data_IF_846758466525
#
_entry.id   IF_846758466525
#
_cell.length_a   1.000
_cell.length_b   1.000
_cell.length_c   1.000
_cell.angle_alpha   90.00
_cell.angle_beta   90.00
_cell.angle_gamma   90.00
#
_symmetry.space_group_name_H-M   'P 1'
#
loop_
_entity.id
_entity.type
_entity.pdbx_description
1 polymer ?
#
# COMPACT_ATOMS: atom_id res chain seq x y z
N UNK A 1 8.93 11.96 5.20
CA UNK A 1 7.56 12.35 4.24
C UNK A 1 8.17 12.06 2.89
N UNK A 2 9.30 12.97 2.15
CA UNK A 2 9.81 12.64 0.82
C UNK A 2 9.71 10.85 0.81
N UNK A 3 10.64 10.10 1.30
CA UNK A 3 11.00 9.03 0.77
C UNK A 3 9.91 8.02 1.28
N UNK A 4 9.21 8.44 2.01
CA UNK A 4 7.59 7.51 2.42
C UNK A 4 6.81 7.82 1.28
N UNK A 5 6.41 9.11 0.62
CA UNK A 5 5.72 9.40 -0.60
C UNK A 5 6.22 8.73 -1.50
N UNK A 6 7.29 8.08 -1.71
CA UNK A 6 8.13 7.88 -3.08
C UNK A 6 7.65 6.00 -2.86
N UNK A 7 7.53 5.86 -1.87
CA UNK A 7 7.30 4.31 -1.80
C UNK A 7 5.59 3.92 -1.80
N UNK A 8 4.53 5.45 -1.25
CA UNK A 8 3.06 5.50 -1.72
C UNK A 8 3.18 5.31 -2.98
N UNK A 9 4.01 6.19 -3.70
CA UNK A 9 4.32 6.42 -5.60
C UNK A 9 3.95 4.59 -5.80
N UNK A 10 4.57 3.57 -5.68
CA UNK A 10 4.35 2.03 -5.81
C UNK A 10 3.18 1.54 -5.21
N UNK A 11 3.14 1.67 -3.92
CA UNK A 11 1.37 1.63 -3.70
C UNK A 11 0.25 1.69 -4.58
N UNK A 12 0.35 3.17 -4.95
CA UNK A 12 -0.56 4.01 -5.56
C UNK A 12 -0.57 2.96 -7.16
N UNK A 13 0.29 2.89 -7.74
CA UNK A 13 0.68 2.40 -8.50
C UNK A 13 -0.35 0.88 -9.11
N UNK A 14 0.04 -0.16 -7.84
CA UNK A 14 -0.25 -1.60 -8.09
C UNK A 14 -1.76 -1.36 -7.70
N UNK A 15 -2.21 -0.38 -6.78
CA UNK A 15 -3.44 -0.20 -6.65
C UNK A 15 -4.08 -0.11 -7.91
N UNK A 16 -3.70 0.65 -8.75
CA UNK A 16 -4.39 1.75 -9.74
C UNK A 16 -4.04 0.56 -10.71
N UNK A 17 -3.31 -0.49 -10.81
CA UNK A 17 -3.16 -1.46 -11.68
C UNK A 17 -4.17 -2.37 -11.44
N UNK A 18 -4.33 -2.92 -9.98
CA UNK A 18 -5.54 -3.82 -9.91
C UNK A 18 -7.07 -3.16 -9.87
N UNK A 19 -7.04 -2.24 -9.92
CA UNK A 19 -8.56 -1.61 -9.76
C UNK A 19 -9.19 -1.70 -11.38
N UNK A 20 -7.94 -1.92 -12.23
CA UNK A 20 -8.48 -1.85 -13.72
C UNK A 20 -8.31 -3.09 -14.28
N UNK A 21 -7.82 -4.09 -13.71
CA UNK A 21 -7.48 -5.59 -13.93
C UNK A 21 -8.89 -6.43 -14.01
N UNK A 22 -9.34 -7.10 -14.96
CA UNK A 22 -10.15 -7.67 -15.00
C UNK A 22 -10.89 -9.02 -14.20
N UNK A 23 -9.36 -9.59 -13.53
CA UNK A 23 -9.52 -10.14 -12.73
C UNK A 23 -10.45 -10.01 -10.95
N UNK A 24 -10.08 -8.19 -10.60
CA UNK A 24 -10.65 -7.72 -10.02
C UNK A 24 -12.38 -7.45 -10.21
N UNK A 25 -12.54 -7.34 -11.33
CA UNK A 25 -14.00 -7.68 -11.86
C UNK A 25 -14.83 -8.56 -11.05
N UNK A 26 -14.13 -10.04 -11.35
CA UNK A 26 -14.60 -11.58 -11.20
C UNK A 26 -14.25 -11.94 -9.68
N UNK A 27 -13.29 -11.02 -9.35
CA UNK A 27 -12.70 -11.37 -7.65
C UNK A 27 -13.14 -10.46 -6.60
N UNK A 28 -13.50 -11.01 -5.98
CA UNK A 28 -14.11 -9.87 -4.60
C UNK A 28 -13.24 -9.89 -3.84
N UNK A 29 -12.42 -11.16 -3.65
CA UNK A 29 -11.01 -10.77 -2.60
C UNK A 29 -9.92 -9.89 -3.21
N UNK A 30 -9.63 -10.26 -4.55
CA UNK A 30 -8.82 -8.94 -4.84
C UNK A 30 -8.98 -7.85 -5.06
N UNK A 31 -11.04 -7.35 -5.45
CA UNK A 31 -11.18 -6.38 -5.02
C UNK A 31 -11.04 -5.30 -4.05
N UNK A 32 -11.18 -6.45 -3.00
CA UNK A 32 -11.11 -5.51 -1.18
C UNK A 32 -9.67 -5.01 -0.94
N UNK A 33 -8.62 -5.79 -1.94
CA UNK A 33 -7.23 -5.14 -1.29
C UNK A 33 -7.13 -3.95 -2.33
N UNK A 34 -7.13 -3.87 -3.68
CA UNK A 34 -7.24 -2.89 -4.03
C UNK A 34 -8.20 -1.54 -3.44
N UNK A 35 -9.32 -1.88 -2.73
CA UNK A 35 -10.13 -0.77 -2.09
C UNK A 35 -9.09 -0.32 -0.64
N UNK A 36 -8.85 -1.10 -0.07
CA UNK A 36 -7.81 -0.89 1.02
C UNK A 36 -6.82 -0.05 1.17
N UNK A 37 -5.76 -0.79 -0.01
CA UNK A 37 -4.84 0.26 -0.89
C UNK A 37 -5.07 1.81 -0.69
N UNK A 38 -6.46 2.40 -1.46
CA UNK A 38 -7.05 3.19 -1.91
C UNK A 38 -7.31 4.03 -0.51
N UNK A 39 -8.27 3.43 0.34
CA UNK A 39 -8.37 3.74 1.63
C UNK A 39 -7.23 4.24 2.85
N UNK A 40 -6.37 3.79 2.40
CA UNK A 40 -5.06 4.18 2.81
C UNK A 40 -4.43 5.34 2.78
N UNK A 41 -4.17 5.41 0.77
CA UNK A 41 -3.70 6.61 0.12
C UNK A 41 -4.61 7.70 0.33
N UNK A 42 -6.02 7.93 0.47
CA UNK A 42 -7.38 9.02 0.71
C UNK A 42 -7.04 9.33 2.13
N UNK A 43 -6.78 8.55 2.87
CA UNK A 43 -6.40 9.28 4.75
C UNK A 43 -5.09 9.72 4.78
N UNK A 44 -4.36 10.03 3.83
CA UNK A 44 -3.21 10.63 3.78
C UNK A 44 -3.10 12.13 2.77
N UNK A 45 -3.73 11.92 2.00
CA UNK A 45 -4.16 12.87 0.84
C UNK A 45 -4.19 14.93 1.16
N UNK A 46 -5.38 14.43 2.04
CA UNK A 46 -5.40 15.96 2.52
C UNK A 46 -4.02 16.21 3.61
N UNK A 47 -3.50 15.53 4.15
CA UNK A 47 -2.35 16.28 5.02
C UNK A 47 -1.48 16.71 4.46
N UNK A 48 -0.76 16.12 2.98
CA UNK A 48 0.62 15.78 1.73
C UNK A 48 -0.35 16.96 1.11
N UNK A 49 -1.78 17.55 0.96
CA UNK A 49 -2.04 18.80 -0.09
C UNK A 49 -1.49 20.25 0.99
N UNK A 50 -2.08 19.89 2.25
CA UNK A 50 -1.24 21.24 3.30
C UNK A 50 -0.11 21.26 3.78
N UNK A 51 0.77 19.75 3.74
CA UNK A 51 2.45 20.39 3.52
C UNK A 51 2.29 19.59 5.52
N UNK A 52 1.52 19.37 5.82
CA UNK A 52 1.14 18.47 7.49
C UNK A 52 2.12 17.66 7.40
N UNK A 53 3.38 18.14 7.43
CA UNK A 53 4.24 16.40 7.97
C UNK A 53 4.20 15.67 9.46
N UNK A 54 3.46 16.03 10.57
CA UNK A 54 3.16 15.53 11.69
C UNK A 54 1.74 14.73 11.67
N UNK A 55 1.02 15.07 10.84
CA UNK A 55 0.02 14.62 11.02
C UNK A 55 -0.31 13.75 9.92
N UNK A 56 0.77 13.62 8.91
CA UNK A 56 0.78 12.85 7.83
C UNK A 56 1.59 11.53 7.92
N UNK A 57 2.56 11.71 8.94
CA UNK A 57 3.06 10.89 9.87
C UNK A 57 2.36 9.95 10.69
N UNK A 58 1.78 10.62 11.52
CA UNK A 58 0.58 10.18 12.71
C UNK A 58 -0.47 9.18 11.57
N UNK A 59 -0.80 9.45 10.86
CA UNK A 59 -1.59 8.82 10.00
C UNK A 59 -1.01 7.77 9.10
N UNK A 60 -0.13 7.51 9.02
CA UNK A 60 0.56 6.66 8.63
C UNK A 60 0.90 5.78 9.31
N UNK A 61 1.29 5.80 10.49
CA UNK A 61 1.80 5.09 11.47
C UNK A 61 0.22 4.33 11.99
N UNK A 62 -0.81 5.45 12.22
CA UNK A 62 -1.92 4.72 12.72
C UNK A 62 -2.86 3.41 11.76
N UNK A 63 -2.09 3.80 10.70
CA UNK A 63 -3.04 3.05 9.92
C UNK A 63 -2.30 2.18 8.94
N UNK A 64 -0.99 1.62 9.51
CA UNK A 64 0.05 0.95 9.06
C UNK A 64 -0.49 -0.43 8.82
N UNK A 65 -1.00 -1.00 10.12
CA UNK A 65 -1.53 -2.47 10.14
C UNK A 65 -2.35 -2.51 9.33
N UNK A 66 -3.09 -1.83 8.48
CA UNK A 66 -4.07 -1.92 7.36
C UNK A 66 -3.51 -2.33 6.07
N UNK A 67 -2.52 -1.57 6.12
CA UNK A 67 -1.57 -1.52 4.49
C UNK A 67 -1.10 -3.13 4.68
N UNK A 68 -0.43 -3.17 5.69
CA UNK A 68 0.40 -4.79 5.56
C UNK A 68 -0.34 -5.76 5.83
N UNK A 69 -2.01 -5.51 6.21
CA UNK A 69 -2.39 -6.67 6.02
C UNK A 69 -2.93 -6.70 4.80
N UNK A 70 -3.68 -6.15 4.08
CA UNK A 70 -3.91 -5.75 2.80
C UNK A 70 -2.54 -6.33 1.76
N UNK A 71 -1.29 -6.16 1.95
CA UNK A 71 -0.43 -6.64 1.23
C UNK A 71 -0.71 -8.14 1.48
N UNK A 72 -0.41 -8.45 2.41
CA UNK A 72 0.30 -9.77 2.73
C UNK A 72 -0.91 -10.74 2.27
N UNK A 73 -2.24 -10.64 2.46
CA UNK A 73 -3.72 -10.84 1.64
C UNK A 73 -3.65 -10.91 -0.19
N UNK A 74 -2.81 -9.65 -0.45
CA UNK A 74 -2.90 -9.93 -1.67
C UNK A 74 -1.34 -10.79 -2.07
N UNK A 75 -0.43 -10.84 -1.33
CA UNK A 75 0.48 -11.77 -1.22
C UNK A 75 0.31 -13.21 -1.61
N UNK A 76 -0.74 -13.48 -0.72
CA UNK A 76 -1.12 -14.80 -0.56
C UNK A 76 -2.10 -15.53 -1.51
N UNK A 77 -3.14 -14.56 -1.88
CA UNK A 77 -4.11 -14.97 -2.86
C UNK A 77 -4.06 -14.71 -4.48
N UNK A 78 -2.61 -13.64 -4.83
CA UNK A 78 -2.37 -13.32 -6.34
C UNK A 78 -2.04 -14.79 -6.89
N UNK A 79 -1.53 -15.81 -6.48
CA UNK A 79 -0.88 -17.16 -7.08
C UNK A 79 -1.92 -17.52 -7.80
N UNK A 80 -3.09 -17.38 -7.44
CA UNK A 80 -4.27 -18.39 -7.47
C UNK A 80 -5.19 -17.46 -8.25
N UNK A 81 -5.39 -15.42 -7.96
CA UNK A 81 -6.23 -15.31 -9.15
C UNK A 81 -5.36 -14.79 -10.39
N UNK A 82 -3.92 -15.10 -10.81
CA UNK A 82 -3.51 -14.59 -11.58
C UNK A 82 -1.94 -15.23 -11.74
N UNK A 83 -1.79 -16.00 -12.96
CA UNK A 83 0.08 -16.38 -12.89
C UNK A 83 0.51 -15.43 -13.94
N UNK A 84 -0.23 -14.25 -14.13
CA UNK A 84 0.15 -13.10 -15.22
C UNK A 84 1.71 -12.24 -15.00
N UNK A 85 2.82 -12.20 -15.50
CA UNK A 85 3.86 -11.27 -15.05
C UNK A 85 3.37 -9.98 -14.42
N UNK A 86 2.86 -9.23 -15.11
CA UNK A 86 1.77 -7.70 -14.13
C UNK A 86 1.31 -7.93 -12.79
N UNK A 87 0.76 -9.20 -12.28
CA UNK A 87 0.51 -9.58 -11.03
C UNK A 87 1.34 -10.17 -10.16
N UNK A 88 2.44 -10.71 -10.77
CA UNK A 88 3.69 -11.12 -10.18
C UNK A 88 4.63 -9.99 -9.56
N UNK A 89 4.67 -9.27 -10.88
CA UNK A 89 5.74 -8.11 -10.38
C UNK A 89 4.74 -7.03 -9.54
N UNK A 90 3.38 -6.93 -9.78
CA UNK A 90 2.58 -6.09 -8.57
C UNK A 90 2.84 -6.32 -7.30
N UNK A 91 2.78 -7.58 -7.25
CA UNK A 91 2.71 -8.40 -5.90
C UNK A 91 4.51 -7.80 -4.79
N UNK A 92 5.39 -7.88 -5.83
CA UNK A 92 6.72 -7.83 -5.62
C UNK A 92 6.94 -6.47 -5.29
N UNK A 93 6.47 -5.43 -5.91
CA UNK A 93 6.79 -4.15 -5.86
C UNK A 93 5.45 -3.57 -4.66
N UNK A 94 4.69 -4.09 -4.30
CA UNK A 94 3.82 -3.90 -3.34
C UNK A 94 4.92 -4.12 -1.90
N UNK A 95 4.58 -5.41 -1.90
CA UNK A 95 5.76 -6.33 -0.75
C UNK A 95 7.15 -5.23 -0.47
N UNK A 96 7.66 -5.20 -1.39
CA UNK A 96 8.88 -4.07 -1.38
C UNK A 96 8.65 -2.81 -0.59
N UNK A 97 7.37 -2.43 -1.29
CA UNK A 97 7.39 -0.78 -0.78
C UNK A 97 6.72 -0.69 0.56
N UNK A 98 5.70 -1.71 0.85
CA UNK A 98 5.39 -1.86 2.29
C UNK A 98 6.62 -2.11 3.59
N UNK A 99 7.18 -3.05 3.16
CA UNK A 99 8.46 -3.14 3.98
C UNK A 99 9.65 -2.39 4.59
N UNK A 100 9.56 -1.47 3.42
CA UNK A 100 10.18 -0.21 3.49
C UNK A 100 9.70 1.28 3.85
N UNK A 101 8.17 1.19 4.03
CA UNK A 101 7.35 2.06 4.82
C UNK A 101 6.93 1.52 5.92
N UNK A 102 7.34 0.23 6.45
CA UNK A 102 7.43 -0.52 7.74
C UNK A 102 8.76 0.06 8.25
N UNK A 103 9.79 0.08 8.21
CA UNK A 103 11.55 0.52 8.59
C UNK A 103 11.40 2.02 8.77
N UNK A 104 10.88 2.89 7.84
CA UNK A 104 10.97 4.13 8.10
C UNK A 104 9.75 4.71 8.93
N UNK A 105 8.96 4.44 9.45
CA UNK A 105 8.00 4.40 10.27
C UNK A 105 7.93 4.22 11.65
N UNK A 106 9.05 2.56 11.60
CA UNK A 106 9.11 2.23 12.90
C UNK A 106 10.58 2.31 13.77
N UNK A 107 11.43 2.77 12.18
CA UNK A 107 12.84 3.61 12.82
C UNK A 107 12.73 4.88 13.79
N UNK A 108 11.70 5.91 14.38
CA UNK A 108 11.18 6.72 14.87
C UNK A 108 11.66 6.36 16.36
N UNK A 109 11.53 5.50 17.06
CA UNK A 109 11.61 4.53 18.50
C UNK A 109 12.92 4.51 18.89
N UNK A 110 13.91 5.54 18.62
CA UNK A 110 15.34 5.72 19.34
C UNK A 110 15.11 6.01 20.88
N UNK A 111 14.69 5.76 21.43
CA UNK A 111 15.08 6.37 22.71
C UNK A 111 16.32 6.07 22.88
N UNK A 112 16.66 6.89 23.62
CA UNK A 112 18.45 7.80 24.33
C UNK A 112 18.18 6.54 25.37
#
# INVERSE_FOLDING_TARGET
MRELDQHLAHVWMVRTFLKHSDEASEDEELAEVHRDLYDYMLALGPSIDRGDAVKYLHLARKKLSKLRKATEFFLEIQPEVSGHMNFRMAAKSLGLAVRQIESLLGGSDGHS
#
